data_IF_274695018946
#
_entry.id   IF_274695018946
#
_cell.length_a   1.000
_cell.length_b   1.000
_cell.length_c   1.000
_cell.angle_alpha   90.00
_cell.angle_beta   90.00
_cell.angle_gamma   90.00
#
_symmetry.space_group_name_H-M   'P 1'
#
loop_
_entity.id
_entity.type
_entity.pdbx_description
1 polymer ?
#
# COMPACT_ATOMS: atom_id res chain seq x y z
N UNK A 1 -6.11 33.37 0.46
CA UNK A 1 -7.01 32.54 1.32
C UNK A 1 -6.07 30.86 1.25
N UNK A 2 -5.70 30.35 2.13
CA UNK A 2 -4.77 29.18 1.94
C UNK A 2 -5.81 27.94 1.41
N UNK A 3 -5.09 27.39 0.26
CA UNK A 3 -5.68 26.17 -0.13
C UNK A 3 -4.87 25.05 -0.17
N UNK A 4 -4.94 24.03 -0.21
CA UNK A 4 -4.48 22.46 0.18
C UNK A 4 -5.28 21.81 -1.31
N UNK A 5 -4.64 21.15 -2.09
CA UNK A 5 -4.81 20.33 -2.73
C UNK A 5 -3.57 18.97 -2.99
N UNK A 6 -4.01 17.64 -1.84
CA UNK A 6 -2.99 16.82 -1.80
C UNK A 6 -2.78 16.25 -3.18
N UNK A 7 -3.18 16.41 -4.57
CA UNK A 7 -2.57 16.02 -5.59
C UNK A 7 -2.44 17.11 -6.44
N UNK A 8 -2.03 18.20 -5.47
CA UNK A 8 -1.02 19.11 -6.68
C UNK A 8 0.42 18.83 -6.94
N UNK A 9 0.77 18.77 -7.71
CA UNK A 9 2.28 18.86 -8.23
C UNK A 9 3.16 19.99 -7.56
N UNK A 10 2.41 21.08 -6.90
CA UNK A 10 3.35 21.96 -6.14
C UNK A 10 3.40 21.26 -4.37
N UNK A 11 2.41 20.85 -4.52
CA UNK A 11 2.50 19.85 -2.88
C UNK A 11 3.53 18.45 -3.12
N UNK A 12 3.36 18.07 -4.06
CA UNK A 12 4.35 16.62 -4.14
C UNK A 12 5.46 16.99 -4.02
N UNK A 13 6.20 17.88 -4.83
CA UNK A 13 7.54 18.49 -4.70
C UNK A 13 8.03 18.99 -3.69
N UNK A 14 7.12 19.56 -2.87
CA UNK A 14 7.46 20.46 -1.51
C UNK A 14 5.90 20.38 -0.57
N UNK A 15 5.95 19.28 0.35
CA UNK A 15 4.92 18.83 1.06
C UNK A 15 4.74 20.10 2.33
N UNK A 16 6.05 19.87 2.85
CA UNK A 16 5.98 20.31 4.18
C UNK A 16 5.63 21.98 4.31
N UNK A 17 5.90 22.91 3.64
CA UNK A 17 5.38 23.99 4.22
C UNK A 17 3.86 24.30 4.28
N UNK A 18 2.94 23.87 3.15
CA UNK A 18 1.53 23.11 3.48
C UNK A 18 1.22 22.37 4.75
N UNK A 19 2.05 21.33 4.86
CA UNK A 19 2.09 20.49 6.40
C UNK A 19 2.28 21.21 7.50
N UNK A 20 3.12 22.33 7.60
CA UNK A 20 3.25 23.23 8.34
C UNK A 20 1.86 24.49 8.97
N UNK A 21 1.42 24.78 7.76
CA UNK A 21 0.24 25.87 7.64
C UNK A 21 -1.37 25.07 8.35
N UNK A 22 -1.27 23.45 7.28
CA UNK A 22 -2.34 22.47 8.37
C UNK A 22 -2.25 22.71 9.59
N UNK A 23 -1.40 21.81 10.43
CA UNK A 23 -0.64 21.85 11.45
C UNK A 23 -1.31 23.38 12.65
N UNK A 24 -0.62 23.99 12.47
CA UNK A 24 -0.43 25.00 12.57
C UNK A 24 -1.77 26.56 13.01
N UNK A 25 -2.32 25.69 12.02
CA UNK A 25 -3.67 27.20 11.61
C UNK A 25 -4.56 26.66 11.33
N UNK A 26 -5.11 25.37 10.15
CA UNK A 26 -5.86 24.81 9.86
C UNK A 26 -5.97 23.17 10.09
N UNK A 27 -5.82 22.50 11.25
CA UNK A 27 -5.98 21.15 12.00
C UNK A 27 -6.80 20.47 11.15
N UNK A 28 -8.60 20.89 10.93
CA UNK A 28 -9.20 19.89 10.40
C UNK A 28 -9.48 21.01 9.11
N UNK A 29 -9.14 20.94 8.14
CA UNK A 29 -9.50 21.62 6.86
C UNK A 29 -10.08 20.86 5.91
N UNK A 30 -11.03 21.32 5.07
CA UNK A 30 -11.28 20.78 4.35
C UNK A 30 -10.57 21.66 2.52
N UNK A 31 -10.58 20.45 1.72
CA UNK A 31 -10.13 20.26 0.52
C UNK A 31 -11.31 20.98 -0.51
N UNK A 32 -11.65 21.90 -1.06
CA UNK A 32 -12.58 22.17 -1.96
C UNK A 32 -12.38 21.41 -3.57
N UNK A 33 -10.78 20.98 -4.02
CA UNK A 33 -10.37 20.58 -4.59
C UNK A 33 -10.25 19.02 -4.92
N UNK A 34 -10.18 18.39 -3.60
CA UNK A 34 -10.14 16.75 -3.30
C UNK A 34 -11.47 16.65 -2.62
N UNK A 35 -12.66 17.28 -2.21
CA UNK A 35 -13.75 17.00 -1.73
C UNK A 35 -13.61 16.08 -0.38
N UNK A 36 -12.48 16.24 0.20
CA UNK A 36 -12.50 15.87 1.46
C UNK A 36 -12.06 16.21 2.99
N UNK A 37 -12.33 15.95 3.85
CA UNK A 37 -11.59 16.68 5.47
C UNK A 37 -10.35 16.20 5.18
N UNK A 38 -9.17 17.14 5.76
CA UNK A 38 -7.55 16.91 6.20
C UNK A 38 -7.43 16.96 7.72
N UNK A 39 -7.22 15.82 8.16
CA UNK A 39 -6.44 16.24 9.63
C UNK A 39 -4.89 16.30 9.55
N UNK A 40 -4.43 16.60 10.05
CA UNK A 40 -2.97 17.02 9.86
C UNK A 40 -2.23 16.94 11.52
N UNK A 41 -3.07 17.06 12.60
CA UNK A 41 -2.36 16.70 13.85
C UNK A 41 -2.07 15.66 14.50
N UNK A 42 -0.85 15.13 14.70
CA UNK A 42 -0.85 13.65 15.09
C UNK A 42 -2.17 13.19 16.02
N UNK A 43 -2.43 13.35 17.45
CA UNK A 43 -3.66 13.65 18.35
C UNK A 43 -4.94 13.01 18.05
N UNK A 44 -5.56 14.29 16.53
CA UNK A 44 -6.18 14.29 15.93
C UNK A 44 -6.54 13.09 14.53
N UNK A 45 -5.42 12.63 14.29
CA UNK A 45 -4.95 11.34 13.35
C UNK A 45 -5.35 10.03 14.47
N UNK A 46 -4.46 9.88 15.26
CA UNK A 46 -5.02 9.05 16.03
C UNK A 46 -5.98 8.78 16.49
N UNK A 47 -6.66 9.56 17.34
CA UNK A 47 -8.04 9.50 17.50
C UNK A 47 -8.87 9.01 16.40
N UNK A 48 -8.63 9.86 15.45
CA UNK A 48 -9.90 9.50 14.09
C UNK A 48 -9.04 7.92 13.40
N UNK A 49 -8.46 7.46 13.78
CA UNK A 49 -7.82 6.03 13.45
C UNK A 49 -8.37 4.75 14.54
N UNK A 50 -8.54 5.94 15.44
CA UNK A 50 -9.54 4.62 16.44
C UNK A 50 -10.72 4.36 17.05
N UNK A 51 -11.36 5.65 16.05
CA UNK A 51 -12.80 5.53 16.34
C UNK A 51 -13.21 5.31 14.74
N UNK A 52 -13.27 3.85 14.88
CA UNK A 52 -14.10 3.39 13.58
C UNK A 52 -15.74 3.69 13.03
N UNK A 53 -16.24 3.71 14.51
CA UNK A 53 -17.52 4.28 14.91
C UNK A 53 -17.72 5.58 14.00
N UNK A 54 -16.91 6.77 14.15
CA UNK A 54 -17.38 7.66 13.61
C UNK A 54 -16.60 7.93 12.08
N UNK A 55 -15.52 7.28 12.13
CA UNK A 55 -14.58 7.58 11.00
C UNK A 55 -14.23 5.79 10.26
N UNK A 56 -15.51 5.71 9.58
CA UNK A 56 -15.29 4.13 9.13
C UNK A 56 -14.39 4.07 7.89
N UNK A 57 -13.83 2.64 7.60
CA UNK A 57 -13.15 2.29 6.77
C UNK A 57 -13.58 1.90 5.66
N UNK A 58 -15.18 1.52 5.81
CA UNK A 58 -16.22 0.32 4.68
C UNK A 58 -16.19 1.00 3.55
N UNK A 59 -15.98 2.20 2.81
CA UNK A 59 -16.25 2.83 2.13
C UNK A 59 -15.31 2.79 1.04
N UNK A 60 -13.65 2.61 1.58
CA UNK A 60 -12.55 2.26 1.21
C UNK A 60 -11.84 3.26 1.94
N UNK A 61 -10.08 3.33 1.80
CA UNK A 61 -8.86 3.71 2.00
C UNK A 61 -7.72 4.16 1.19
N UNK A 62 -8.71 4.40 -0.49
CA UNK A 62 -7.35 5.31 -0.68
C UNK A 62 -8.41 6.39 -1.04
N UNK A 63 -7.59 7.66 -1.72
CA UNK A 63 -8.64 8.90 -1.80
C UNK A 63 -9.06 8.51 -3.15
N UNK A 64 -8.84 7.40 -3.87
CA UNK A 64 -9.67 7.23 -5.24
C UNK A 64 -9.47 5.04 -5.17
N UNK A 65 -11.06 5.25 -4.68
CA UNK A 65 -11.36 3.86 -4.81
C UNK A 65 -11.36 2.93 -6.01
N UNK A 66 -10.95 1.65 -5.94
CA UNK A 66 -11.23 0.69 -7.22
C UNK A 66 -13.17 0.10 -6.93
N UNK A 67 -13.32 0.07 -7.94
CA UNK A 67 -14.77 -0.63 -8.23
C UNK A 67 -14.61 -2.15 -7.33
N UNK A 68 -15.41 -2.51 -6.61
CA UNK A 68 -15.49 -3.29 -5.49
C UNK A 68 -14.78 -3.88 -4.26
N UNK A 69 -13.71 -2.76 -4.32
CA UNK A 69 -12.54 -2.85 -3.19
C UNK A 69 -12.83 -2.18 -2.27
N UNK A 70 -13.72 -1.33 -2.08
CA UNK A 70 -14.46 -0.85 -0.83
C UNK A 70 -14.88 -2.11 0.00
N UNK A 71 -14.81 -2.02 1.45
CA UNK A 71 -15.30 -3.26 2.36
C UNK A 71 -14.99 -4.91 2.00
N UNK A 72 -14.38 -4.65 0.91
CA UNK A 72 -13.83 -6.40 0.62
C UNK A 72 -12.54 -7.05 0.88
N UNK A 73 -11.61 -5.71 1.34
CA UNK A 73 -10.08 -5.68 2.28
C UNK A 73 -9.86 -5.85 3.31
N UNK A 74 -9.28 -6.43 4.24
CA UNK A 74 -8.92 -5.96 5.66
C UNK A 74 -9.01 -4.51 5.94
N UNK A 75 -8.14 -3.82 5.28
CA UNK A 75 -7.98 -2.21 5.45
C UNK A 75 -8.94 -1.71 5.27
N UNK A 76 -9.85 -1.97 4.11
CA UNK A 76 -11.58 -1.54 3.73
C UNK A 76 -12.82 -1.98 4.52
N UNK A 77 -12.25 -3.02 5.59
CA UNK A 77 -13.22 -3.52 6.68
C UNK A 77 -13.47 -3.24 7.98
N UNK A 78 -14.61 -2.57 8.70
CA UNK A 78 -14.77 -2.50 10.37
C UNK A 78 -15.20 -3.58 10.84
N UNK A 79 -14.80 -3.63 12.34
CA UNK A 79 -15.15 -4.37 13.01
C UNK A 79 -16.97 -4.51 12.94
N UNK A 80 -17.24 -6.21 13.00
CA UNK A 80 -16.47 -7.64 13.13
C UNK A 80 -16.03 -8.06 12.56
N UNK A 81 -16.45 -7.50 11.48
CA UNK A 81 -15.67 -8.63 10.16
C UNK A 81 -14.38 -8.50 9.60
N UNK A 82 -13.11 -7.04 9.73
CA UNK A 82 -12.22 -6.48 10.09
C UNK A 82 -11.57 -7.44 11.31
N UNK A 83 -12.33 -7.96 12.41
CA UNK A 83 -11.34 -8.22 13.51
C UNK A 83 -11.35 -10.00 13.60
N UNK A 84 -12.60 -10.44 12.72
CA UNK A 84 -12.28 -11.67 12.35
C UNK A 84 -11.63 -11.86 10.77
N UNK A 85 -11.20 -11.07 9.81
CA UNK A 85 -9.98 -11.67 8.57
C UNK A 85 -8.82 -11.06 9.51
N UNK A 86 -8.86 -9.84 10.11
CA UNK A 86 -7.32 -10.25 10.66
C UNK A 86 -6.86 -10.86 12.05
N UNK A 87 -8.05 -12.00 12.40
CA UNK A 87 -7.77 -13.03 13.48
C UNK A 87 -7.12 -14.14 12.44
N UNK A 88 -7.59 -14.42 11.15
CA UNK A 88 -7.06 -15.06 10.41
C UNK A 88 -5.58 -15.31 9.80
N UNK A 89 -4.85 -14.09 9.44
CA UNK A 89 -4.09 -14.14 9.05
C UNK A 89 -2.57 -13.68 10.53
N UNK A 90 -3.28 -13.30 11.57
CA UNK A 90 -2.17 -12.72 12.27
C UNK A 90 -1.45 -14.13 13.39
N UNK A 91 -1.81 -15.17 12.62
CA UNK A 91 -0.86 -16.16 12.73
C UNK A 91 0.39 -16.40 11.98
N UNK A 92 -0.33 -15.82 11.13
CA UNK A 92 1.13 -16.24 10.08
C UNK A 92 2.50 -14.72 10.58
N UNK A 93 1.74 -14.09 11.12
CA UNK A 93 3.21 -13.19 11.27
C UNK A 93 3.17 -13.12 13.01
N UNK A 94 2.90 -13.77 14.03
CA UNK A 94 3.61 -14.56 15.04
C UNK A 94 5.13 -14.18 14.80
N UNK A 95 5.76 -13.86 15.99
CA UNK A 95 7.62 -13.25 15.99
C UNK A 95 8.00 -14.98 15.99
N UNK A 96 7.65 -16.05 16.27
CA UNK A 96 8.26 -17.13 16.19
C UNK A 96 8.10 -17.60 14.59
N UNK A 97 7.16 -17.33 13.67
CA UNK A 97 7.00 -17.66 12.41
C UNK A 97 7.70 -16.71 11.55
N UNK A 98 7.99 -15.45 11.79
CA UNK A 98 9.01 -14.15 11.33
C UNK A 98 9.89 -14.74 11.71
N UNK A 99 10.67 -15.05 13.04
CA UNK A 99 11.80 -15.88 13.06
C UNK A 99 12.54 -16.86 11.99
N UNK A 100 11.69 -17.45 11.37
CA UNK A 100 11.84 -18.44 10.32
C UNK A 100 12.46 -17.83 8.97
N UNK A 101 11.98 -16.53 9.01
CA UNK A 101 12.01 -15.87 7.76
C UNK A 101 13.37 -15.19 7.63
N UNK A 102 14.21 -15.29 8.50
CA UNK A 102 15.51 -14.62 8.39
C UNK A 102 16.38 -14.88 7.81
N UNK A 103 16.56 -16.59 7.48
CA UNK A 103 17.85 -17.23 6.63
C UNK A 103 17.42 -16.95 5.23
N UNK A 104 16.01 -17.01 4.85
CA UNK A 104 15.16 -16.35 3.60
C UNK A 104 15.18 -15.14 3.31
N UNK A 105 15.20 -14.14 4.06
CA UNK A 105 15.25 -13.04 3.86
C UNK A 105 16.67 -12.63 3.79
N UNK A 106 17.79 -12.94 4.18
CA UNK A 106 19.34 -12.86 4.08
C UNK A 106 19.80 -13.65 2.91
N UNK A 107 19.19 -14.82 2.29
CA UNK A 107 19.59 -15.09 0.94
C UNK A 107 18.82 -13.93 -0.23
N UNK A 108 17.67 -13.68 -0.09
CA UNK A 108 17.49 -12.34 -0.74
C UNK A 108 17.90 -11.71 -1.04
N UNK A 109 18.58 -10.89 0.33
CA UNK A 109 19.41 -9.71 0.36
C UNK A 109 20.52 -9.95 -0.41
N UNK A 110 21.48 -11.14 -0.14
CA UNK A 110 22.50 -11.14 -0.91
C UNK A 110 22.06 -11.36 -2.35
N UNK A 111 20.89 -12.19 -2.74
CA UNK A 111 20.38 -12.00 -4.31
C UNK A 111 20.47 -10.59 -4.71
N UNK A 112 19.71 -10.12 -4.14
CA UNK A 112 19.22 -8.97 -4.53
C UNK A 112 20.65 -7.79 -5.01
N UNK A 113 21.13 -7.53 -3.61
CA UNK A 113 22.08 -6.61 -3.69
C UNK A 113 23.23 -6.61 -4.27
N UNK A 114 23.84 -8.28 -4.25
CA UNK A 114 24.59 -9.45 -5.28
C UNK A 114 24.95 -8.79 -6.34
N UNK A 115 23.65 -8.19 -7.16
CA UNK A 115 23.41 -8.12 -8.57
C UNK A 115 24.62 -6.42 -8.41
N UNK A 116 24.69 -5.93 -7.50
CA UNK A 116 24.86 -4.56 -7.55
C UNK A 116 26.57 -4.60 -7.74
N UNK A 117 26.77 -5.84 -7.55
CA UNK A 117 28.45 -5.70 -7.71
C UNK A 117 29.48 -5.15 -8.63
N UNK A 118 30.35 -4.48 -9.07
CA UNK A 118 30.76 -3.68 -10.01
C UNK A 118 29.66 -2.25 -10.62
N UNK A 119 28.81 -1.99 -9.79
CA UNK A 119 28.10 -0.89 -10.31
C UNK A 119 28.46 0.34 -9.69
N UNK A 120 28.76 1.46 -10.31
CA UNK A 120 29.12 2.52 -9.50
C UNK A 120 28.03 3.65 -8.88
N UNK A 121 27.30 3.52 -9.97
CA UNK A 121 25.95 4.37 -9.64
C UNK A 121 24.45 2.83 -9.82
N UNK A 122 23.55 3.21 -9.27
CA UNK A 122 22.26 2.58 -9.25
C UNK A 122 21.06 3.37 -8.34
N UNK A 123 19.95 3.01 -8.88
CA UNK A 123 18.80 3.83 -8.47
C UNK A 123 18.48 2.67 -7.37
N UNK A 124 18.54 3.56 -5.78
CA UNK A 124 18.31 2.68 -5.08
C UNK A 124 16.59 1.97 -4.73
N UNK A 125 15.66 2.75 -5.59
CA UNK A 125 14.16 2.41 -5.41
C UNK A 125 13.70 1.22 -6.33
N UNK A 126 14.15 1.21 -7.64
CA UNK A 126 14.65 -0.06 -8.04
C UNK A 126 14.97 -1.41 -7.27
N UNK A 127 16.05 -1.70 -6.57
CA UNK A 127 16.36 -2.29 -5.76
C UNK A 127 15.76 -2.98 -4.47
N UNK A 128 15.48 -1.61 -3.58
CA UNK A 128 14.78 -1.81 -2.87
C UNK A 128 13.14 -2.56 -2.88
N UNK A 129 12.77 -1.98 -3.97
CA UNK A 129 11.50 -1.95 -4.61
C UNK A 129 11.47 -3.84 -4.75
N UNK A 130 12.45 -4.81 -5.47
CA UNK A 130 13.19 -5.85 -5.81
C UNK A 130 12.92 -6.52 -4.87
N UNK A 131 13.86 -6.10 -3.38
CA UNK A 131 14.08 -6.94 -2.18
C UNK A 131 12.61 -6.67 -1.63
N UNK A 132 12.00 -6.17 -1.35
CA UNK A 132 10.96 -5.93 -0.54
C UNK A 132 9.69 -6.65 -1.05
N UNK A 133 9.43 -7.32 -2.49
CA UNK A 133 8.60 -7.54 -2.79
C UNK A 133 8.85 -8.86 -2.57
N UNK A 134 10.35 -9.68 -3.20
CA UNK A 134 10.75 -10.85 -2.37
C UNK A 134 10.42 -11.28 -1.14
N UNK A 135 10.79 -9.85 -0.51
CA UNK A 135 11.00 -10.68 1.31
C UNK A 135 8.76 -10.93 1.32
N UNK A 136 8.03 -10.31 0.86
CA UNK A 136 6.79 -10.07 0.83
C UNK A 136 6.40 -11.51 0.26
N UNK A 137 6.83 -11.27 -0.13
CA UNK A 137 5.98 -12.89 -1.27
C UNK A 137 6.76 -14.26 -0.77
N UNK A 138 7.44 -14.46 0.00
CA UNK A 138 8.21 -15.47 1.14
C UNK A 138 7.23 -15.44 2.42
N UNK A 139 7.08 -14.43 2.97
CA UNK A 139 6.62 -14.04 4.00
C UNK A 139 5.13 -14.56 3.99
N UNK A 140 4.45 -14.44 2.60
CA UNK A 140 2.86 -15.21 2.21
C UNK A 140 2.93 -16.31 1.76
N UNK A 141 4.11 -16.88 1.29
CA UNK A 141 4.00 -18.60 1.17
C UNK A 141 3.89 -18.34 -0.63
N UNK A 142 3.88 -17.05 -1.22
CA UNK A 142 3.51 -17.19 -2.24
C UNK A 142 5.19 -17.74 -3.36
N UNK A 143 4.70 -18.45 -4.50
CA UNK A 143 5.36 -18.95 -5.33
C UNK A 143 6.65 -18.22 -6.03
N UNK A 144 7.92 -18.23 -6.17
CA UNK A 144 8.83 -17.59 -6.02
C UNK A 144 10.00 -18.41 -7.07
N UNK A 145 10.47 -17.93 -7.88
CA UNK A 145 11.59 -18.40 -8.34
C UNK A 145 11.62 -19.48 -9.71
N UNK A 146 11.96 -20.70 -9.34
CA UNK A 146 11.21 -22.24 -10.04
C UNK A 146 10.05 -22.53 -10.20
N UNK A 147 9.10 -21.81 -9.05
CA UNK A 147 8.10 -22.46 -8.78
C UNK A 147 7.13 -21.12 -9.06
N UNK A 148 7.79 -19.94 -9.61
CA UNK A 148 6.41 -18.50 -9.66
C UNK A 148 5.66 -19.17 -11.01
N UNK A 149 4.88 -18.66 -10.86
CA UNK A 149 3.39 -18.77 -11.35
C UNK A 149 3.83 -17.92 -12.78
N UNK A 150 4.08 -16.60 -12.19
CA UNK A 150 4.30 -15.15 -12.88
C UNK A 150 6.30 -14.94 -11.96
N UNK A 151 6.64 -13.50 -13.14
CA UNK A 151 7.74 -12.71 -12.48
C UNK A 151 7.60 -12.44 -11.63
N UNK A 152 8.16 -12.32 -10.37
CA UNK A 152 8.10 -11.67 -9.00
C UNK A 152 7.63 -10.19 -9.27
N UNK A 153 8.33 -9.72 -10.51
CA UNK A 153 8.14 -8.19 -11.14
C UNK A 153 6.87 -7.96 -11.69
N UNK A 154 5.99 -8.99 -12.58
CA UNK A 154 4.65 -8.67 -12.93
C UNK A 154 3.95 -8.56 -11.46
N UNK A 155 3.99 -9.35 -10.36
CA UNK A 155 3.24 -9.00 -9.03
C UNK A 155 3.52 -8.07 -8.82
N UNK A 156 4.53 -7.08 -8.69
CA UNK A 156 5.22 -6.19 -7.96
C UNK A 156 4.32 -4.85 -8.82
N UNK A 157 4.00 -4.90 -10.10
CA UNK A 157 3.81 -4.30 -10.63
C UNK A 157 2.34 -3.95 -10.96
N UNK A 158 1.72 -4.96 -10.71
CA UNK A 158 0.12 -5.00 -10.54
C UNK A 158 -0.02 -4.49 -9.40
N UNK A 159 0.42 -4.67 -8.06
CA UNK A 159 0.40 -4.58 -7.19
C UNK A 159 0.48 -2.77 -6.97
N UNK A 160 1.19 -2.35 -7.63
CA UNK A 160 1.52 -0.72 -7.86
C UNK A 160 0.42 0.10 -8.50
N UNK A 161 0.14 -0.88 -9.45
CA UNK A 161 -0.59 -0.01 -10.89
C UNK A 161 -2.26 -0.08 -9.90
N UNK A 162 -2.30 -1.10 -9.33
CA UNK A 162 -3.86 -1.19 -8.68
C UNK A 162 -4.11 -0.25 -7.23
N UNK A 163 -3.31 0.45 -6.80
CA UNK A 163 -3.35 1.33 -5.68
C UNK A 163 -3.24 2.63 -6.42
N UNK A 164 -2.92 2.86 -7.76
CA UNK A 164 -2.56 4.27 -7.91
C UNK A 164 -3.37 4.79 -8.47
N UNK A 165 -3.76 5.77 -8.88
CA UNK A 165 -5.07 6.88 -9.92
C UNK A 165 -4.14 7.28 -10.87
N UNK A 166 -5.12 7.76 -11.78
CA UNK A 166 -4.20 8.47 -13.03
C UNK A 166 -4.34 9.98 -12.08
N UNK A 167 -2.82 10.39 -12.48
CA UNK A 167 -2.70 11.99 -11.72
C UNK A 167 -3.26 13.11 -12.34
N UNK A 168 -3.88 13.16 -13.26
CA UNK A 168 -4.79 14.03 -14.45
C UNK A 168 -6.49 14.00 -14.01
N UNK A 169 -6.95 13.07 -13.71
CA UNK A 169 -8.18 12.32 -14.13
C UNK A 169 -8.48 12.16 -12.51
N UNK A 170 -7.55 11.76 -11.08
CA UNK A 170 -7.58 11.15 -9.82
C UNK A 170 -8.69 10.12 -10.17
N UNK A 171 -9.28 9.24 -11.59
CA UNK A 171 -9.65 8.31 -11.42
C UNK A 171 -9.05 7.28 -11.21
N UNK A 172 -9.80 5.61 -11.20
CA UNK A 172 -9.35 5.10 -11.71
C UNK A 172 -9.30 4.57 -12.84
N UNK A 173 -8.19 4.31 -13.93
CA UNK A 173 -8.25 4.01 -15.10
C UNK A 173 -8.24 2.67 -15.55
N UNK A 174 -8.78 2.12 -16.61
CA UNK A 174 -8.81 0.50 -17.32
C UNK A 174 -7.84 0.13 -16.46
N UNK A 175 -6.16 0.27 -17.06
CA UNK A 175 -5.17 0.15 -16.62
C UNK A 175 -5.14 -0.33 -14.92
N UNK A 176 -5.67 0.73 -13.93
CA UNK A 176 -5.56 0.51 -12.23
C UNK A 176 -6.92 -0.85 -12.41
N UNK A 177 -8.28 -0.60 -12.60
CA UNK A 177 -8.86 -2.36 -12.78
C UNK A 177 -8.57 -3.40 -13.01
N UNK A 178 -7.62 -3.12 -14.54
CA UNK A 178 -7.46 -4.22 -14.94
C UNK A 178 -5.89 -5.06 -13.99
N UNK A 179 -5.25 -3.94 -13.07
CA UNK A 179 -3.86 -4.61 -12.52
C UNK A 179 -4.81 -5.30 -11.57
N UNK A 180 -5.94 -4.82 -10.51
CA UNK A 180 -7.15 -5.05 -9.56
C UNK A 180 -7.46 -6.75 -9.74
N UNK A 181 -8.37 -7.10 -11.01
CA UNK A 181 -8.55 -7.99 -11.86
C UNK A 181 -7.52 -8.90 -11.38
N UNK A 182 -6.22 -8.65 -11.99
CA UNK A 182 -5.01 -9.34 -12.14
C UNK A 182 -4.31 -9.91 -11.02
N UNK A 183 -4.54 -9.67 -10.07
CA UNK A 183 -4.00 -9.87 -8.10
C UNK A 183 -5.35 -10.68 -8.02
N UNK A 184 -6.39 -10.18 -7.93
CA UNK A 184 -7.95 -11.41 -7.85
C UNK A 184 -7.19 -12.66 -8.30
N UNK A 185 -7.17 -12.88 -9.58
CA UNK A 185 -6.93 -14.07 -10.64
C UNK A 185 -5.73 -15.08 -10.08
N UNK A 186 -4.47 -14.11 -9.70
CA UNK A 186 -2.99 -14.16 -9.21
C UNK A 186 -3.33 -15.39 -7.89
N UNK A 187 -3.99 -14.74 -6.91
CA UNK A 187 -4.52 -14.98 -5.87
C UNK A 187 -5.25 -16.14 -5.37
N UNK A 188 -5.99 -16.68 -6.96
CA UNK A 188 -7.11 -18.04 -7.16
C UNK A 188 -6.41 -18.76 -7.44
N UNK A 189 -4.95 -18.14 -8.24
CA UNK A 189 -4.22 -19.50 -8.91
C UNK A 189 -3.47 -20.27 -7.57
N UNK A 190 -2.95 -19.23 -7.04
CA UNK A 190 -2.02 -19.53 -5.83
C UNK A 190 -2.84 -20.30 -4.74
N UNK A 191 -4.15 -20.22 -4.45
CA UNK A 191 -4.69 -20.82 -3.82
C UNK A 191 -5.29 -22.13 -4.49
N UNK A 192 -5.19 -22.69 -5.53
CA UNK A 192 -5.84 -23.60 -5.81
C UNK A 192 -3.93 -24.43 -6.15
N UNK A 193 -3.08 -24.02 -5.76
CA UNK A 193 -1.66 -25.06 -5.69
C UNK A 193 -2.13 -26.21 -4.50
#
# INVERSE_FOLDING_TARGET
MFSFDPYSPAVDADPFPYYKTLRDEQPCFWSSEAQMWILSRYADIVSAGQDWQTYSSASGNLMTESPGRAGATLGSSDPPKHDRLRGLIQHAFMKRNLLALEEPIRDIAKQVFGQLKGFKEFDFKDVSSQFTVKVLMAALGLPMGDEAIVPEQEVRDNAVMMVQSDARTRAKGPEHIAAYNWMQEYASKVIAM
#
